data_IF_602651424647
#
_entry.id   IF_602651424647
#
_cell.length_a   1.000
_cell.length_b   1.000
_cell.length_c   1.000
_cell.angle_alpha   90.00
_cell.angle_beta   90.00
_cell.angle_gamma   90.00
#
_symmetry.space_group_name_H-M   'P 1'
#
loop_
_entity.id
_entity.type
_entity.pdbx_description
1 polymer ?
#
# COMPACT_ATOMS: atom_id res chain seq x y z
N UNK A 1 -7.57 37.35 14.23
CA UNK A 1 -8.49 36.51 13.84
C UNK A 1 -7.48 35.43 12.65
N UNK A 2 -6.14 35.17 13.22
CA UNK A 2 -5.42 34.95 12.20
C UNK A 2 -4.43 33.11 13.39
N UNK A 3 -4.63 32.09 12.71
CA UNK A 3 -3.83 31.26 13.30
C UNK A 3 -3.99 29.95 13.70
N UNK A 4 -5.53 30.21 14.38
CA UNK A 4 -6.28 29.01 14.99
C UNK A 4 -6.69 27.70 14.05
N UNK A 5 -7.34 28.64 12.59
CA UNK A 5 -9.04 28.15 12.02
C UNK A 5 -7.84 26.79 10.96
N UNK A 6 -6.51 27.25 10.39
CA UNK A 6 -6.01 26.61 9.46
C UNK A 6 -5.45 25.02 10.56
N UNK A 7 -5.19 25.09 11.51
CA UNK A 7 -4.55 24.08 12.33
C UNK A 7 -5.79 23.42 12.04
N UNK A 8 -6.86 23.53 12.76
CA UNK A 8 -8.35 22.57 13.07
C UNK A 8 -8.12 21.89 11.95
N UNK A 9 -8.52 22.57 10.73
CA UNK A 9 -8.57 21.91 9.50
C UNK A 9 -7.63 20.69 8.92
N UNK A 10 -6.47 20.87 8.99
CA UNK A 10 -5.61 19.79 9.07
C UNK A 10 -5.67 18.40 10.45
N UNK A 11 -5.93 18.76 11.60
CA UNK A 11 -6.28 18.27 12.32
C UNK A 11 -7.99 17.08 12.40
N UNK A 12 -8.89 17.77 11.37
CA UNK A 12 -10.14 17.11 11.35
C UNK A 12 -10.09 16.25 9.96
N UNK A 13 -8.47 16.58 8.85
CA UNK A 13 -8.35 15.40 7.74
C UNK A 13 -7.60 14.57 8.51
N UNK A 14 -6.65 14.33 9.33
CA UNK A 14 -5.62 13.68 9.63
C UNK A 14 -6.55 12.31 10.12
N UNK A 15 -7.97 13.02 12.00
CA UNK A 15 -8.46 12.29 12.24
C UNK A 15 -9.74 11.29 11.75
N UNK A 16 -9.48 11.97 10.07
CA UNK A 16 -10.58 11.23 8.95
C UNK A 16 -10.07 9.93 8.87
N UNK A 17 -8.74 9.91 8.26
CA UNK A 17 -7.27 9.09 7.93
C UNK A 17 -7.67 8.04 9.00
N UNK A 18 -7.64 8.04 10.17
CA UNK A 18 -7.56 6.86 11.11
C UNK A 18 -9.01 6.43 11.26
N UNK A 19 -9.65 6.73 10.89
CA UNK A 19 -11.00 5.79 11.60
C UNK A 19 -11.04 5.00 9.86
N UNK A 20 -10.31 3.92 10.18
CA UNK A 20 -10.59 2.78 9.34
C UNK A 20 -12.02 2.96 8.77
N UNK A 21 -11.81 3.60 7.50
CA UNK A 21 -13.39 3.59 6.11
C UNK A 21 -12.25 2.62 5.33
N UNK A 22 -13.18 1.26 5.77
CA UNK A 22 -13.02 0.34 4.24
C UNK A 22 -13.07 1.09 3.46
N UNK A 23 -12.17 0.97 2.11
CA UNK A 23 -12.68 1.91 1.22
C UNK A 23 -13.69 2.13 0.32
N UNK A 24 -14.91 2.79 0.64
CA UNK A 24 -15.54 2.99 0.29
C UNK A 24 -15.69 2.54 -1.65
N UNK A 25 -15.97 1.69 -2.59
CA UNK A 25 -16.03 1.61 -3.86
C UNK A 25 -16.29 2.94 -4.45
N UNK A 26 -15.87 3.52 -4.65
CA UNK A 26 -16.02 4.96 -5.54
C UNK A 26 -16.69 4.73 -6.97
N UNK A 27 -17.58 5.27 -7.84
CA UNK A 27 -17.96 5.28 -8.91
C UNK A 27 -17.96 6.78 -9.56
N UNK A 28 -16.84 6.43 -10.39
CA UNK A 28 -16.52 7.44 -11.35
C UNK A 28 -17.34 8.17 -12.98
N UNK A 29 -17.35 8.68 -13.28
CA UNK A 29 -18.13 9.05 -14.27
C UNK A 29 -16.99 10.28 -15.45
N UNK A 30 -15.84 9.27 -16.11
CA UNK A 30 -14.99 10.53 -16.98
C UNK A 30 -15.61 10.57 -18.40
N UNK A 31 -16.11 12.20 -18.32
CA UNK A 31 -16.36 12.72 -19.12
C UNK A 31 -14.95 12.92 -20.60
N UNK A 32 -15.32 13.48 -21.77
CA UNK A 32 -14.59 13.31 -23.10
C UNK A 32 -13.92 15.15 -22.55
N UNK A 33 -13.14 15.72 -22.87
CA UNK A 33 -12.71 17.15 -22.32
C UNK A 33 -13.39 17.94 -23.30
N UNK A 34 -13.59 19.31 -22.91
CA UNK A 34 -14.24 20.40 -23.71
C UNK A 34 -13.44 21.15 -24.50
N UNK A 35 -12.87 20.10 -25.37
CA UNK A 35 -11.47 20.74 -26.37
C UNK A 35 -11.90 20.04 -27.89
N UNK A 36 -11.56 20.70 -28.84
CA UNK A 36 -11.42 20.23 -30.27
C UNK A 36 -10.92 18.80 -30.11
N UNK A 37 -11.21 17.92 -30.83
CA UNK A 37 -10.72 16.76 -31.05
C UNK A 37 -10.85 15.59 -29.35
N UNK A 38 -11.51 16.09 -28.63
CA UNK A 38 -11.64 15.58 -27.70
C UNK A 38 -12.76 13.80 -28.04
N UNK A 39 -13.29 14.51 -29.31
CA UNK A 39 -13.75 13.55 -29.50
C UNK A 39 -13.61 13.88 -31.22
N UNK A 40 -13.50 12.67 -31.96
CA UNK A 40 -13.57 12.55 -33.51
C UNK A 40 -13.93 11.72 -34.31
N UNK A 41 -13.71 11.47 -35.76
CA UNK A 41 -13.17 10.33 -36.20
C UNK A 41 -12.65 10.42 -36.88
N UNK A 42 -11.28 9.60 -37.45
CA UNK A 42 -10.48 9.67 -38.90
C UNK A 42 -11.30 9.02 -39.90
N UNK A 43 -10.91 10.40 -41.01
CA UNK A 43 -11.86 9.66 -42.36
C UNK A 43 -10.55 9.07 -43.53
N UNK A 44 -10.29 7.76 -43.42
CA UNK A 44 -9.44 7.13 -44.32
C UNK A 44 -9.61 6.93 -45.67
N UNK A 45 -9.48 7.61 -46.41
CA UNK A 45 -10.00 7.34 -47.94
C UNK A 45 -8.83 6.39 -48.24
N UNK A 46 -9.15 4.93 -48.86
CA UNK A 46 -8.61 3.51 -48.72
C UNK A 46 -7.99 4.12 -50.40
N UNK A 47 -8.76 4.44 -51.34
CA UNK A 47 -8.07 4.77 -52.72
C UNK A 47 -6.78 5.72 -52.23
N UNK A 48 -6.47 6.99 -52.07
CA UNK A 48 -5.84 7.60 -51.61
C UNK A 48 -4.63 7.82 -50.28
N UNK A 49 -4.85 6.37 -49.48
CA UNK A 49 -4.09 6.99 -48.25
C UNK A 49 -4.14 7.76 -46.97
N UNK A 50 -5.14 8.68 -47.74
CA UNK A 50 -5.42 9.60 -46.77
C UNK A 50 -6.01 9.65 -45.29
N UNK A 51 -5.84 10.95 -44.27
CA UNK A 51 -6.34 10.72 -43.02
C UNK A 51 -6.71 12.27 -43.12
N UNK A 52 -8.30 12.11 -42.49
CA UNK A 52 -8.54 13.27 -41.83
C UNK A 52 -8.93 13.30 -40.43
N UNK A 53 -8.82 14.33 -39.92
CA UNK A 53 -9.67 14.67 -38.37
C UNK A 53 -10.58 15.23 -38.15
N UNK A 54 -11.73 15.04 -37.87
CA UNK A 54 -13.11 15.28 -37.45
C UNK A 54 -13.26 15.42 -36.18
N UNK A 55 -13.61 17.06 -35.92
CA UNK A 55 -14.00 17.33 -34.60
C UNK A 55 -15.96 17.35 -34.27
N UNK A 56 -16.47 17.17 -35.27
CA UNK A 56 -17.61 16.21 -35.35
C UNK A 56 -18.15 15.02 -35.29
N UNK A 57 -19.15 15.14 -34.75
CA UNK A 57 -20.09 13.64 -35.20
C UNK A 57 -19.44 12.47 -35.31
N UNK A 58 -19.04 11.99 -34.47
CA UNK A 58 -18.54 10.14 -34.31
C UNK A 58 -18.81 9.31 -35.33
N UNK A 59 -18.61 8.81 -36.05
CA UNK A 59 -18.96 8.20 -37.41
C UNK A 59 -17.71 6.56 -37.28
N UNK A 60 -18.50 5.05 -37.27
CA UNK A 60 -18.16 4.11 -37.11
C UNK A 60 -18.50 3.19 -38.41
N UNK A 61 -17.59 2.78 -38.95
CA UNK A 61 -18.11 1.95 -40.18
C UNK A 61 -17.15 1.97 -41.01
N UNK A 62 -18.19 2.34 -42.41
CA UNK A 62 -17.69 2.58 -44.06
C UNK A 62 -19.09 3.53 -44.14
N UNK A 63 -18.72 4.60 -45.35
CA UNK A 63 -19.24 5.32 -46.24
C UNK A 63 -18.60 5.76 -47.39
N UNK A 64 -19.17 4.11 -48.16
CA UNK A 64 -18.55 4.16 -49.94
C UNK A 64 -16.87 3.76 -49.62
N UNK A 65 -15.74 4.88 -49.73
CA UNK A 65 -14.78 4.21 -49.74
C UNK A 65 -13.85 4.71 -48.88
N UNK A 66 -15.00 5.55 -47.39
CA UNK A 66 -14.40 6.09 -46.60
C UNK A 66 -14.31 4.98 -45.41
N UNK A 67 -13.35 5.14 -44.30
CA UNK A 67 -13.36 4.07 -43.40
C UNK A 67 -13.16 5.34 -42.08
N UNK A 68 -14.35 4.81 -41.60
CA UNK A 68 -14.64 5.65 -40.46
C UNK A 68 -14.23 5.68 -38.89
N UNK A 69 -13.35 5.75 -38.46
CA UNK A 69 -13.07 5.24 -37.38
C UNK A 69 -12.86 6.14 -35.87
N UNK A 70 -13.72 6.38 -34.70
CA UNK A 70 -13.83 7.36 -34.16
C UNK A 70 -12.79 7.01 -33.01
N UNK A 71 -12.96 8.55 -32.28
CA UNK A 71 -11.95 8.34 -31.20
C UNK A 71 -12.77 9.15 -29.87
N UNK A 72 -12.40 8.70 -28.74
CA UNK A 72 -12.83 9.79 -27.88
C UNK A 72 -11.54 10.09 -26.84
N UNK A 73 -11.01 11.12 -26.41
CA UNK A 73 -10.31 11.40 -24.79
C UNK A 73 -10.98 11.48 -23.89
N UNK A 74 -10.80 11.31 -22.89
CA UNK A 74 -11.55 11.23 -21.15
C UNK A 74 -10.73 11.41 -20.15
N UNK A 75 -11.72 12.67 -19.29
CA UNK A 75 -10.38 12.98 -18.13
C UNK A 75 -11.07 12.02 -16.94
N UNK A 76 -9.62 12.04 -16.95
CA UNK A 76 -8.92 11.28 -15.49
C UNK A 76 -8.57 12.00 -14.47
N UNK A 77 -8.73 13.51 -14.15
CA UNK A 77 -7.87 14.25 -13.65
C UNK A 77 -8.75 14.10 -12.43
N UNK A 78 -9.80 13.93 -11.92
CA UNK A 78 -10.42 13.70 -10.57
C UNK A 78 -10.20 12.31 -10.38
N UNK A 79 -9.66 11.60 -10.70
CA UNK A 79 -9.38 9.86 -9.90
C UNK A 79 -7.59 10.14 -9.34
N UNK A 80 -7.86 9.63 -7.85
CA UNK A 80 -6.46 9.86 -7.35
C UNK A 80 -5.58 8.93 -7.59
N UNK A 81 -4.37 9.22 -7.53
CA UNK A 81 -3.12 8.59 -7.94
C UNK A 81 -3.23 7.46 -6.86
N UNK A 82 -2.62 6.64 -7.30
CA UNK A 82 -2.56 5.22 -7.19
C UNK A 82 -3.98 3.79 -7.01
N UNK A 83 -5.28 4.53 -7.51
CA UNK A 83 -5.90 4.28 -7.13
C UNK A 83 -6.94 3.06 -8.85
N UNK A 84 -6.63 1.70 -8.18
CA UNK A 84 -7.32 0.87 -8.48
C UNK A 84 -8.50 0.53 -9.13
N UNK A 85 -8.64 0.02 -10.51
CA UNK A 85 -10.06 0.20 -10.93
C UNK A 85 -10.25 -1.49 -11.21
N UNK A 86 -11.31 -1.76 -10.83
CA UNK A 86 -11.80 -3.23 -10.41
C UNK A 86 -12.88 -3.24 -11.19
N UNK A 87 -13.71 -2.40 -11.79
CA UNK A 87 -14.74 -2.29 -13.11
C UNK A 87 -14.67 -1.12 -14.09
N UNK A 88 -14.77 -1.47 -15.52
CA UNK A 88 -15.03 -0.43 -16.08
C UNK A 88 -15.41 -0.34 -17.07
N UNK A 89 -16.46 0.53 -17.69
CA UNK A 89 -17.49 0.55 -18.64
C UNK A 89 -17.07 1.77 -19.43
N UNK A 90 -17.54 1.68 -21.16
CA UNK A 90 -17.29 2.59 -22.08
C UNK A 90 -19.20 2.84 -22.46
N UNK A 91 -19.95 4.20 -22.58
CA UNK A 91 -20.53 4.06 -22.46
C UNK A 91 -20.86 5.13 -23.57
N UNK A 92 -21.59 4.73 -24.45
CA UNK A 92 -22.06 5.94 -26.06
C UNK A 92 -23.49 5.54 -26.28
N UNK A 93 -23.91 6.73 -26.97
CA UNK A 93 -24.98 6.48 -27.59
C UNK A 93 -25.15 6.27 -29.27
N UNK A 94 -26.05 5.45 -29.69
CA UNK A 94 -25.95 5.46 -30.90
C UNK A 94 -27.57 5.87 -31.62
N UNK A 95 -27.46 7.19 -32.46
CA UNK A 95 -28.23 7.95 -33.19
C UNK A 95 -28.78 7.22 -34.29
N UNK A 96 -27.90 6.53 -34.98
CA UNK A 96 -28.72 6.19 -36.10
C UNK A 96 -27.56 5.30 -37.03
N UNK A 97 -28.29 4.51 -37.37
CA UNK A 97 -27.42 3.31 -38.00
C UNK A 97 -28.00 3.32 -39.61
N UNK A 98 -27.02 3.47 -40.31
CA UNK A 98 -27.15 3.34 -42.41
C UNK A 98 -26.78 1.85 -42.72
N UNK A 99 -27.40 1.19 -43.37
CA UNK A 99 -26.82 -0.35 -43.98
C UNK A 99 -26.83 -1.43 -42.87
N UNK A 100 -25.90 -2.02 -43.44
CA UNK A 100 -25.35 -3.13 -41.72
C UNK A 100 -25.12 -2.42 -41.02
N UNK A 101 -25.47 -3.48 -39.81
CA UNK A 101 -24.26 -2.89 -38.59
C UNK A 101 -23.09 -2.75 -38.64
N UNK A 102 -22.60 -2.06 -38.10
CA UNK A 102 -21.24 -2.26 -38.08
C UNK A 102 -20.74 -3.45 -36.71
N UNK A 103 -19.59 -4.40 -36.76
CA UNK A 103 -19.03 -4.74 -35.43
C UNK A 103 -18.34 -3.38 -35.14
N UNK A 104 -17.73 -3.22 -34.10
CA UNK A 104 -16.96 -2.05 -33.35
C UNK A 104 -16.44 -2.90 -31.92
N UNK A 105 -15.12 -3.12 -31.87
CA UNK A 105 -14.27 -3.44 -30.88
C UNK A 105 -13.64 -2.23 -30.24
N UNK A 106 -13.40 -1.72 -29.08
CA UNK A 106 -12.89 -0.89 -28.46
C UNK A 106 -11.22 -1.01 -28.26
N UNK A 107 -10.82 -0.37 -28.88
CA UNK A 107 -8.94 -0.31 -28.88
C UNK A 107 -8.51 0.78 -27.88
N UNK A 108 -7.53 0.79 -27.25
CA UNK A 108 -6.61 1.74 -26.47
C UNK A 108 -5.75 2.99 -28.00
N UNK A 109 -6.00 3.74 -27.95
CA UNK A 109 -5.25 4.98 -28.67
C UNK A 109 -4.61 5.60 -27.32
N UNK A 110 -3.01 4.92 -27.99
CA UNK A 110 -1.78 5.14 -27.05
C UNK A 110 -1.37 6.72 -27.12
N UNK A 111 -1.59 7.52 -28.36
CA UNK A 111 -1.03 8.83 -28.54
C UNK A 111 -2.19 9.74 -27.86
N UNK A 112 -1.90 10.87 -27.52
CA UNK A 112 -2.61 11.96 -27.36
C UNK A 112 -3.57 12.15 -28.67
N UNK A 113 -4.80 12.62 -28.76
CA UNK A 113 -5.54 12.88 -29.78
C UNK A 113 -5.55 13.96 -29.99
N UNK A 114 -5.53 14.78 -29.41
CA UNK A 114 -5.09 16.41 -29.29
C UNK A 114 -4.35 16.67 -30.43
N UNK A 115 -2.83 16.33 -29.62
CA UNK A 115 -1.60 17.14 -30.81
C UNK A 115 -0.97 15.68 -32.45
N UNK A 116 -1.40 14.79 -31.91
CA UNK A 116 -1.11 13.64 -32.92
C UNK A 116 -1.71 13.60 -34.55
N UNK A 117 -1.25 13.59 -35.12
CA UNK A 117 -1.78 13.59 -36.35
C UNK A 117 -3.19 12.79 -36.84
N UNK A 118 -3.78 12.61 -37.98
CA UNK A 118 -4.48 11.53 -37.89
C UNK A 118 -4.45 10.45 -38.38
N UNK A 119 -3.41 10.27 -38.83
CA UNK A 119 -2.17 9.01 -39.82
C UNK A 119 -2.01 8.55 -37.89
N UNK A 120 -1.17 8.71 -37.23
CA UNK A 120 -1.19 8.51 -35.92
C UNK A 120 -1.85 7.69 -34.90
N UNK A 121 -3.27 8.44 -35.01
CA UNK A 121 -4.34 8.08 -34.34
C UNK A 121 -4.95 6.85 -34.91
N UNK A 122 -4.97 7.51 -36.16
CA UNK A 122 -5.96 5.83 -37.03
C UNK A 122 -4.79 4.53 -37.06
N UNK A 123 -3.42 5.08 -36.90
CA UNK A 123 -2.69 3.60 -36.89
C UNK A 123 -2.81 2.85 -35.48
N UNK A 124 -3.19 4.16 -33.99
CA UNK A 124 -3.68 3.46 -32.90
C UNK A 124 -4.82 3.02 -32.99
N UNK A 125 -5.63 3.19 -33.54
CA UNK A 125 -7.54 2.81 -33.34
C UNK A 125 -7.52 1.11 -33.67
N UNK A 126 -6.07 1.63 -35.12
CA UNK A 126 -6.67 -0.23 -36.31
C UNK A 126 -5.78 -1.17 -35.58
N UNK A 127 -4.27 -0.92 -35.19
CA UNK A 127 -3.52 -2.19 -34.24
C UNK A 127 -3.43 -2.02 -33.05
N UNK A 128 -4.14 -0.98 -31.97
CA UNK A 128 -4.15 -1.08 -30.78
C UNK A 128 -4.94 -1.83 -30.08
N UNK A 129 -4.38 -1.96 -28.61
CA UNK A 129 -4.83 -3.34 -27.96
C UNK A 129 -6.27 -3.37 -27.95
N UNK A 130 -6.99 -4.21 -28.32
CA UNK A 130 -8.78 -4.21 -28.48
C UNK A 130 -9.06 -4.56 -26.82
N UNK A 131 -9.31 -3.52 -26.03
CA UNK A 131 -9.99 -4.00 -24.52
C UNK A 131 -11.16 -3.89 -24.36
N UNK A 132 -12.51 -4.07 -25.45
CA UNK A 132 -14.18 -4.47 -25.45
C UNK A 132 -14.02 -4.84 -26.89
N UNK A 133 -14.66 -5.46 -26.49
CA UNK A 133 -15.20 -6.58 -27.57
C UNK A 133 -16.76 -5.69 -28.34
N UNK A 134 -17.32 -6.59 -29.32
CA UNK A 134 -18.81 -6.01 -30.08
C UNK A 134 -19.58 -7.01 -28.88
N UNK A 135 -20.75 -5.39 -28.88
CA UNK A 135 -21.58 -6.45 -28.71
C UNK A 135 -23.12 -5.60 -29.47
N UNK A 136 -23.87 -6.32 -29.51
CA UNK A 136 -25.22 -5.80 -30.42
C UNK A 136 -26.09 -4.52 -29.61
N UNK A 137 -26.60 -3.83 -30.47
CA UNK A 137 -27.00 -2.45 -30.63
C UNK A 137 -27.72 -2.27 -31.56
N UNK A 138 -28.79 -1.24 -31.44
CA UNK A 138 -29.33 -0.73 -32.56
C UNK A 138 -29.78 1.03 -32.63
N UNK A 139 -30.56 1.84 -33.26
CA UNK A 139 -30.84 3.19 -32.93
C UNK A 139 -31.52 3.56 -31.90
N UNK A 140 -30.98 4.51 -31.60
CA UNK A 140 -31.48 5.67 -30.76
C UNK A 140 -31.39 5.10 -28.83
N UNK A 141 -30.01 4.36 -28.97
CA UNK A 141 -30.08 3.52 -27.84
C UNK A 141 -28.38 3.89 -27.01
N UNK A 142 -28.60 3.53 -25.65
CA UNK A 142 -27.05 3.82 -24.96
C UNK A 142 -26.79 2.50 -24.95
N UNK A 143 -25.28 1.95 -25.32
CA UNK A 143 -24.84 0.75 -25.77
C UNK A 143 -23.71 1.09 -24.17
N UNK A 144 -23.57 0.09 -23.50
CA UNK A 144 -22.33 -0.08 -22.54
C UNK A 144 -21.45 -1.32 -23.10
N UNK A 145 -20.42 -0.85 -22.99
CA UNK A 145 -19.57 -1.84 -23.14
C UNK A 145 -18.02 -2.09 -21.75
N UNK A 146 -18.45 -3.29 -21.56
CA UNK A 146 -17.48 -3.70 -20.44
C UNK A 146 -15.99 -3.86 -21.10
N UNK A 147 -14.96 -3.47 -20.19
CA UNK A 147 -13.92 -3.52 -20.55
C UNK A 147 -12.58 -4.69 -19.89
N UNK A 148 -12.29 -5.34 -20.82
CA UNK A 148 -11.53 -6.42 -20.03
C UNK A 148 -10.37 -5.87 -19.12
N UNK A 149 -9.86 -6.93 -18.51
CA UNK A 149 -8.56 -6.75 -17.60
C UNK A 149 -7.78 -5.59 -18.08
N UNK A 150 -7.03 -5.57 -19.27
CA UNK A 150 -6.45 -4.93 -20.18
C UNK A 150 -6.66 -3.25 -19.92
N UNK A 151 -8.14 -3.01 -20.29
CA UNK A 151 -8.66 -2.09 -20.57
C UNK A 151 -9.00 -1.18 -19.09
N UNK A 152 -9.11 -2.23 -17.97
CA UNK A 152 -8.55 -1.84 -16.92
C UNK A 152 -7.49 -1.25 -16.82
N UNK A 153 -6.67 -2.36 -16.34
CA UNK A 153 -4.97 -1.99 -16.05
C UNK A 153 -4.63 -0.65 -16.78
N UNK A 154 -4.99 -0.69 -18.39
CA UNK A 154 -4.68 1.00 -19.26
C UNK A 154 -5.69 2.22 -18.75
N UNK A 155 -6.30 2.22 -17.69
CA UNK A 155 -7.30 3.24 -16.64
C UNK A 155 -5.97 3.26 -15.80
N UNK A 156 -5.74 2.44 -15.05
CA UNK A 156 -5.43 2.41 -13.85
C UNK A 156 -3.59 3.30 -14.41
N UNK A 157 -3.01 2.97 -15.10
CA UNK A 157 -1.76 3.65 -15.97
C UNK A 157 -2.30 4.93 -16.25
N UNK A 158 -2.93 5.08 -16.72
CA UNK A 158 -3.38 6.61 -17.12
C UNK A 158 -4.01 7.65 -16.15
N UNK A 159 -4.00 7.08 -14.86
CA UNK A 159 -4.56 7.82 -13.73
C UNK A 159 -3.78 9.08 -13.49
N UNK A 160 -1.98 8.92 -13.27
CA UNK A 160 -1.20 10.03 -13.47
C UNK A 160 -1.10 10.64 -14.81
N UNK A 161 -1.53 10.22 -15.59
CA UNK A 161 -1.22 11.19 -16.81
C UNK A 161 -2.98 12.05 -17.32
N UNK A 162 -3.67 11.70 -16.15
CA UNK A 162 -5.14 12.63 -15.96
C UNK A 162 -6.11 12.49 -17.29
N UNK A 163 -5.04 11.75 -18.32
CA UNK A 163 -6.47 11.55 -19.21
C UNK A 163 -6.07 10.06 -20.06
N UNK A 164 -7.21 9.32 -20.56
CA UNK A 164 -6.96 8.00 -21.50
C UNK A 164 -7.83 8.12 -23.04
N UNK A 165 -7.41 7.51 -23.60
CA UNK A 165 -8.22 7.64 -24.94
C UNK A 165 -8.50 5.93 -25.96
N UNK A 166 -9.66 6.44 -26.15
CA UNK A 166 -10.21 5.03 -26.60
C UNK A 166 -10.75 5.07 -28.51
N UNK A 167 -10.31 4.07 -29.38
CA UNK A 167 -10.79 4.10 -30.67
C UNK A 167 -12.06 3.00 -30.92
N UNK A 168 -12.88 3.04 -31.42
CA UNK A 168 -13.47 2.24 -32.74
C UNK A 168 -13.30 1.69 -33.74
N UNK A 169 -12.57 0.56 -33.62
CA UNK A 169 -12.22 0.02 -34.84
C UNK A 169 -13.23 -1.18 -35.57
N UNK A 170 -13.32 -0.92 -36.35
CA UNK A 170 -14.70 -2.23 -37.29
C UNK A 170 -14.09 -2.53 -38.62
N UNK A 171 -14.04 -4.16 -38.16
CA UNK A 171 -13.49 -5.18 -39.15
C UNK A 171 -13.89 -5.66 -40.34
N UNK A 172 -15.17 -5.77 -40.82
CA UNK A 172 -16.06 -6.07 -42.09
C UNK A 172 -17.20 -5.71 -42.27
N UNK A 173 -17.45 -4.76 -42.22
CA UNK A 173 -18.66 -3.93 -42.82
C UNK A 173 -18.72 -3.60 -44.29
N UNK A 174 -18.55 -3.91 -45.31
CA UNK A 174 -18.73 -3.52 -46.74
C UNK A 174 -19.39 -1.87 -46.57
N UNK A 175 -20.75 -1.93 -46.15
CA UNK A 175 -21.41 -1.01 -46.47
C UNK A 175 -22.34 -0.25 -44.85
N UNK A 176 -21.83 -0.14 -43.94
CA UNK A 176 -22.81 -0.11 -42.79
C UNK A 176 -21.91 1.00 -42.04
N UNK A 177 -22.68 2.18 -41.70
CA UNK A 177 -22.16 3.22 -40.53
C UNK A 177 -23.11 3.43 -39.40
N UNK A 178 -22.44 3.88 -38.25
CA UNK A 178 -23.36 4.11 -37.21
C UNK A 178 -22.68 5.61 -36.75
N UNK A 179 -23.96 6.39 -36.45
CA UNK A 179 -23.51 7.92 -36.18
C UNK A 179 -23.63 8.11 -34.62
N UNK A 180 -22.40 8.53 -33.85
CA UNK A 180 -22.62 8.62 -32.43
C UNK A 180 -22.42 10.31 -32.15
N UNK A 181 -22.98 10.48 -31.61
CA UNK A 181 -22.42 12.25 -30.24
C UNK A 181 -21.24 11.87 -30.12
N UNK A 182 -20.90 13.20 -30.47
CA UNK A 182 -19.16 14.08 -29.69
C UNK A 182 -19.55 14.42 -28.75
N UNK A 183 -17.99 15.41 -28.16
CA UNK A 183 -18.37 15.77 -26.58
C UNK A 183 -19.02 16.81 -26.79
N UNK A 184 -19.69 17.96 -27.64
CA UNK A 184 -20.34 18.55 -27.76
C UNK A 184 -21.80 18.63 -27.81
N UNK A 185 -22.43 16.90 -27.96
CA UNK A 185 -23.83 16.67 -27.92
C UNK A 185 -24.59 16.97 -26.62
N UNK A 186 -24.26 17.61 -25.59
CA UNK A 186 -24.93 17.52 -24.69
C UNK A 186 -25.20 15.63 -23.92
N UNK A 187 -26.33 15.74 -23.26
CA UNK A 187 -26.59 14.57 -22.36
C UNK A 187 -26.79 13.08 -22.95
N UNK A 188 -26.30 13.02 -24.50
CA UNK A 188 -25.60 12.22 -25.12
C UNK A 188 -24.24 12.03 -25.65
N UNK A 189 -23.16 12.84 -24.47
CA UNK A 189 -22.12 12.54 -24.50
C UNK A 189 -21.32 11.03 -24.31
N UNK A 190 -20.82 10.45 -25.27
CA UNK A 190 -19.89 9.41 -24.63
C UNK A 190 -19.20 9.44 -23.08
N UNK A 191 -19.21 8.65 -22.44
CA UNK A 191 -18.50 8.49 -21.26
C UNK A 191 -17.88 7.55 -20.72
N UNK A 192 -16.60 7.35 -19.87
CA UNK A 192 -15.98 6.24 -19.28
C UNK A 192 -16.63 6.33 -17.63
N UNK A 193 -17.38 4.81 -17.07
CA UNK A 193 -17.84 5.03 -16.04
C UNK A 193 -17.04 3.62 -15.16
N UNK A 194 -16.44 3.95 -14.25
CA UNK A 194 -15.45 2.68 -13.34
C UNK A 194 -16.01 2.74 -11.73
N UNK A 195 -15.77 1.63 -11.38
CA UNK A 195 -15.09 1.48 -9.97
C UNK A 195 -14.12 1.17 -9.41
N UNK A 196 -13.37 2.13 -8.81
CA UNK A 196 -12.15 2.25 -8.20
C UNK A 196 -12.02 2.18 -6.45
N UNK A 197 -11.43 1.55 -6.21
CA UNK A 197 -10.59 1.87 -4.98
C UNK A 197 -9.52 2.39 -4.94
N UNK A 198 -8.55 3.06 -3.82
CA UNK A 198 -7.31 3.38 -3.12
C UNK A 198 -6.83 2.58 -2.60
N UNK A 199 -5.68 1.82 -3.35
CA UNK A 199 -4.89 0.78 -1.52
C UNK A 199 -4.75 1.81 -0.82
N UNK A 200 -4.43 0.81 0.30
CA UNK A 200 -3.81 1.57 1.74
C UNK A 200 -2.32 2.00 1.22
N UNK A 201 -1.98 3.39 1.97
CA UNK A 201 -0.80 3.79 1.54
C UNK A 201 0.29 2.42 2.07
N UNK A 202 1.18 2.67 0.83
CA UNK A 202 2.52 1.51 0.82
C UNK A 202 3.22 1.89 2.02
N UNK A 203 3.04 1.87 3.41
CA UNK A 203 3.61 1.52 4.41
C UNK A 203 4.30 0.63 5.04
N UNK A 204 5.49 0.45 4.77
CA UNK A 204 6.29 -0.82 4.97
C UNK A 204 6.94 -0.28 6.62
N UNK A 205 6.23 -1.11 7.60
CA UNK A 205 6.76 -1.77 9.01
C UNK A 205 7.04 -2.24 9.58
N UNK A 206 8.10 -2.92 10.00
CA UNK A 206 8.97 -4.14 10.83
C UNK A 206 9.00 -3.82 11.91
N UNK A 207 8.66 -3.92 13.25
CA UNK A 207 8.73 -3.93 14.39
C UNK A 207 9.67 -5.00 14.95
N UNK A 208 10.77 -5.04 15.89
CA UNK A 208 11.00 -5.86 16.94
C UNK A 208 10.45 -5.74 17.88
N UNK A 209 8.88 -6.99 18.36
CA UNK A 209 8.50 -6.92 19.50
C UNK A 209 8.90 -7.60 20.89
N UNK A 210 9.66 -8.03 20.72
CA UNK A 210 10.08 -8.61 21.80
C UNK A 210 11.12 -9.45 21.39
N UNK A 211 11.87 -9.54 22.72
CA UNK A 211 13.18 -10.88 23.07
C UNK A 211 12.65 -11.55 23.88
N UNK A 212 12.79 -12.91 22.92
CA UNK A 212 12.05 -13.93 24.17
C UNK A 212 13.11 -14.53 25.25
N UNK A 213 14.54 -14.72 24.51
CA UNK A 213 15.85 -15.31 25.05
C UNK A 213 16.65 -14.69 24.59
N UNK A 214 18.10 -14.90 25.06
CA UNK A 214 17.81 -14.80 26.38
C UNK A 214 17.57 -13.51 27.36
N UNK A 215 16.88 -14.11 28.39
CA UNK A 215 16.29 -13.51 29.78
C UNK A 215 16.30 -14.06 30.89
N UNK A 216 16.62 -13.07 31.74
CA UNK A 216 16.46 -13.47 33.79
C UNK A 216 17.96 -13.61 33.55
N UNK A 217 17.90 -14.90 34.97
CA UNK A 217 19.79 -15.16 35.39
C UNK A 217 19.72 -16.02 34.49
N UNK A 218 21.22 -17.07 33.71
CA UNK A 218 21.35 -17.80 33.57
C UNK A 218 22.70 -18.19 33.83
N UNK A 219 23.08 -19.24 33.90
CA UNK A 219 24.06 -19.87 34.77
C UNK A 219 25.74 -20.19 33.29
N UNK A 220 26.60 -19.41 34.04
CA UNK A 220 27.54 -19.84 32.83
C UNK A 220 28.12 -21.32 33.05
N UNK A 221 27.72 -22.06 31.90
CA UNK A 221 28.04 -23.23 31.21
C UNK A 221 26.79 -23.82 30.93
N UNK A 222 25.78 -22.95 30.67
CA UNK A 222 24.72 -23.43 29.71
C UNK A 222 24.77 -22.83 28.31
N UNK A 223 23.93 -23.29 27.58
CA UNK A 223 23.69 -23.40 25.88
C UNK A 223 22.00 -22.79 26.18
N UNK A 224 22.39 -21.31 25.56
CA UNK A 224 20.79 -21.20 25.49
C UNK A 224 20.13 -20.97 23.34
N UNK A 225 19.29 -21.55 23.48
CA UNK A 225 18.70 -20.78 21.82
C UNK A 225 17.95 -19.52 22.40
N UNK A 226 18.96 -18.35 21.16
CA UNK A 226 18.06 -17.27 21.53
C UNK A 226 16.65 -17.06 20.92
N UNK A 227 15.69 -16.37 20.72
CA UNK A 227 14.33 -16.02 20.60
C UNK A 227 13.80 -14.53 20.31
N UNK A 228 14.10 -13.74 19.13
CA UNK A 228 13.25 -12.72 18.66
C UNK A 228 12.25 -12.78 18.03
N UNK A 229 11.10 -11.95 18.52
CA UNK A 229 9.66 -11.50 18.02
C UNK A 229 9.90 -10.53 16.64
N UNK A 230 9.92 -10.71 15.71
CA UNK A 230 8.86 -9.57 14.76
C UNK A 230 8.10 -9.78 14.16
N UNK A 231 7.25 -8.24 13.97
CA UNK A 231 6.20 -8.04 13.69
C UNK A 231 6.67 -7.32 12.64
N UNK A 232 4.85 -7.21 11.46
CA UNK A 232 4.36 -6.36 10.41
C UNK A 232 3.63 -5.29 10.74
N UNK A 233 3.72 -4.38 10.93
CA UNK A 233 3.12 -3.03 11.38
C UNK A 233 2.52 -2.80 10.06
N UNK A 234 3.24 -3.04 8.97
CA UNK A 234 2.96 -2.17 7.93
C UNK A 234 2.04 -2.78 6.92
N UNK A 235 1.17 -2.35 5.72
CA UNK A 235 0.58 -2.82 5.04
C UNK A 235 0.64 -3.58 3.61
N UNK A 236 2.35 -3.82 3.46
CA UNK A 236 2.91 -4.78 2.54
C UNK A 236 3.85 -6.34 3.25
N UNK A 237 3.87 -7.03 2.24
CA UNK A 237 4.95 -8.02 2.39
C UNK A 237 6.40 -7.84 1.84
N UNK A 238 7.12 -7.70 2.90
CA UNK A 238 8.83 -7.31 2.35
C UNK A 238 9.80 -8.41 3.13
N UNK A 239 11.13 -8.43 2.14
CA UNK A 239 12.18 -9.33 2.85
C UNK A 239 12.83 -8.29 3.87
N UNK A 240 13.03 -9.16 4.61
CA UNK A 240 13.97 -8.39 5.91
C UNK A 240 14.92 -8.93 6.25
N UNK A 241 15.58 -8.71 7.38
CA UNK A 241 16.96 -9.41 7.76
C UNK A 241 16.65 -8.98 9.59
N UNK A 242 17.32 -9.68 10.22
CA UNK A 242 17.02 -9.81 12.04
C UNK A 242 18.77 -10.01 12.34
N UNK A 243 19.06 -9.27 13.17
CA UNK A 243 20.39 -9.18 13.64
C UNK A 243 20.24 -8.84 15.20
N UNK A 244 21.03 -10.10 15.46
CA UNK A 244 20.83 -10.36 16.97
C UNK A 244 22.54 -10.15 17.88
N UNK A 245 22.08 -9.10 18.82
CA UNK A 245 23.73 -8.79 19.42
C UNK A 245 23.74 -9.32 20.73
N UNK A 246 24.64 -9.97 21.29
CA UNK A 246 24.88 -9.88 22.29
C UNK A 246 26.01 -9.44 22.92
N UNK A 247 25.95 -8.11 24.34
CA UNK A 247 26.85 -7.22 24.19
C UNK A 247 27.50 -7.55 26.12
N UNK A 248 28.17 -8.14 26.88
CA UNK A 248 28.50 -8.29 27.68
C UNK A 248 28.92 -7.30 28.98
N UNK A 249 29.05 -7.39 30.26
CA UNK A 249 29.55 -6.37 30.98
C UNK A 249 30.31 -5.21 30.56
N UNK A 250 31.30 -5.50 30.15
CA UNK A 250 32.68 -4.75 29.44
C UNK A 250 32.83 -3.91 28.03
N UNK A 251 30.94 -4.01 27.63
CA UNK A 251 30.89 -3.35 26.47
C UNK A 251 31.20 -4.05 25.78
N UNK A 252 31.67 -5.48 25.03
CA UNK A 252 32.14 -5.99 23.83
C UNK A 252 30.78 -6.86 23.70
N UNK A 253 30.74 -6.61 22.29
CA UNK A 253 29.75 -8.00 21.31
C UNK A 253 30.24 -9.41 21.43
N UNK A 254 29.68 -9.96 22.65
CA UNK A 254 30.12 -11.65 23.09
C UNK A 254 29.66 -12.91 21.50
N UNK A 255 28.19 -11.86 20.98
CA UNK A 255 27.66 -13.35 20.04
C UNK A 255 27.43 -11.95 19.36
N UNK A 256 27.28 -12.49 18.10
CA UNK A 256 26.41 -11.90 16.67
C UNK A 256 25.48 -12.96 15.82
N UNK A 257 24.32 -12.73 15.54
CA UNK A 257 23.94 -13.69 14.12
C UNK A 257 22.95 -13.53 14.12
N UNK A 258 22.81 -12.86 12.30
CA UNK A 258 21.71 -12.72 11.47
C UNK A 258 21.06 -13.60 10.98
N UNK A 259 19.66 -13.62 10.96
CA UNK A 259 18.71 -14.08 9.53
C UNK A 259 17.95 -13.23 8.79
N UNK A 260 18.03 -13.76 7.60
CA UNK A 260 16.93 -13.48 6.75
C UNK A 260 15.99 -14.02 6.33
N UNK A 261 14.99 -13.08 5.76
CA UNK A 261 13.47 -14.02 5.34
C UNK A 261 12.78 -13.23 4.24
N UNK A 262 12.27 -13.90 3.47
CA UNK A 262 11.68 -13.28 2.01
C UNK A 262 10.02 -12.51 2.20
N UNK A 263 9.82 -12.69 3.53
CA UNK A 263 8.48 -11.71 3.87
C UNK A 263 7.57 -12.40 5.19
N UNK A 264 7.47 -11.26 5.80
CA UNK A 264 6.34 -11.62 6.75
C UNK A 264 5.10 -10.59 6.28
N UNK A 265 4.15 -11.16 6.17
CA UNK A 265 2.56 -10.43 5.68
C UNK A 265 2.21 -9.64 6.32
N UNK A 266 1.21 -9.08 6.62
CA UNK A 266 0.31 -7.48 6.57
C UNK A 266 0.00 -8.06 8.18
N UNK A 267 0.28 -7.78 9.52
CA UNK A 267 -0.09 -8.19 10.71
C UNK A 267 -0.24 -8.71 11.06
N UNK A 268 1.45 -10.18 10.53
CA UNK A 268 1.79 -11.35 11.32
C UNK A 268 2.90 -10.94 11.76
N UNK A 269 3.32 -12.38 12.34
CA UNK A 269 4.28 -12.07 13.81
C UNK A 269 5.61 -13.18 13.00
N UNK A 270 6.60 -13.46 13.20
CA UNK A 270 7.38 -14.29 13.13
C UNK A 270 8.08 -14.67 14.47
N UNK A 271 8.44 -15.93 15.08
CA UNK A 271 9.43 -15.97 16.26
C UNK A 271 10.74 -16.74 15.45
N UNK A 272 11.74 -15.69 15.90
CA UNK A 272 13.11 -16.17 14.78
C UNK A 272 13.92 -16.83 15.93
N UNK A 273 14.25 -18.24 15.52
CA UNK A 273 15.28 -18.85 16.66
C UNK A 273 16.81 -18.76 15.92
N UNK A 274 17.86 -18.31 16.58
CA UNK A 274 19.19 -18.15 16.40
C UNK A 274 19.47 -18.88 16.71
N UNK A 275 21.10 -19.45 15.90
CA UNK A 275 21.87 -20.08 16.77
C UNK A 275 22.32 -20.26 18.03
N UNK A 276 23.06 -21.52 18.61
CA UNK A 276 22.98 -21.23 19.86
C UNK A 276 24.01 -20.75 20.51
N UNK A 277 23.61 -19.94 21.62
CA UNK A 277 24.90 -18.61 22.17
C UNK A 277 25.38 -19.84 23.66
N UNK A 278 26.40 -19.97 23.42
CA UNK A 278 27.43 -21.10 24.85
C UNK A 278 27.90 -20.03 25.25
N UNK A 279 27.38 -20.07 26.88
CA UNK A 279 27.79 -19.00 28.08
C UNK A 279 29.11 -20.07 28.28
N UNK A 280 30.51 -20.33 27.52
CA UNK A 280 31.20 -20.95 28.12
C UNK A 280 31.86 -20.58 29.41
N UNK A 281 32.25 -20.74 30.87
CA UNK A 281 33.36 -20.58 31.78
C UNK A 281 34.29 -20.33 31.29
N UNK A 282 35.61 -19.88 32.53
CA UNK A 282 37.01 -19.37 32.09
C UNK A 282 37.82 -20.46 31.49
N UNK A 283 37.91 -20.99 30.51
CA UNK A 283 38.77 -21.71 29.87
C UNK A 283 39.62 -21.31 29.04
N UNK A 284 41.27 -21.80 29.20
CA UNK A 284 42.40 -21.14 28.28
C UNK A 284 41.79 -21.40 26.45
N UNK A 285 41.88 -20.33 26.11
CA UNK A 285 41.97 -20.43 24.82
C UNK A 285 40.35 -20.15 23.99
N UNK A 286 39.19 -20.46 25.14
CA UNK A 286 37.75 -19.96 24.87
C UNK A 286 37.33 -18.10 24.93
N UNK A 287 36.44 -17.29 24.13
CA UNK A 287 35.66 -16.44 24.96
C UNK A 287 34.92 -16.60 25.85
N UNK A 288 35.70 -16.39 26.76
CA UNK A 288 34.97 -16.23 28.98
C UNK A 288 33.54 -15.53 29.05
N UNK A 289 32.85 -15.94 29.19
CA UNK A 289 31.57 -15.38 29.42
C UNK A 289 31.47 -15.04 30.80
N UNK A 290 31.72 -13.61 30.76
CA UNK A 290 32.07 -12.68 32.19
C UNK A 290 30.52 -12.88 33.02
N UNK A 291 31.05 -13.36 34.39
CA UNK A 291 29.75 -13.02 35.49
C UNK A 291 29.12 -11.69 35.31
N UNK A 292 27.60 -11.29 35.51
CA UNK A 292 27.21 -10.09 35.80
C UNK A 292 26.18 -9.81 34.53
N UNK A 293 25.99 -8.68 34.45
CA UNK A 293 24.75 -8.11 33.32
C UNK A 293 25.24 -8.04 32.16
N UNK A 294 24.30 -8.51 31.26
CA UNK A 294 24.29 -8.57 29.86
C UNK A 294 22.72 -7.87 28.77
N UNK A 295 23.64 -7.37 27.92
CA UNK A 295 22.57 -6.95 26.96
C UNK A 295 22.26 -7.16 25.81
N UNK A 296 20.77 -8.00 25.34
CA UNK A 296 20.41 -8.18 24.13
C UNK A 296 20.15 -7.03 23.34
N UNK A 297 20.94 -6.81 21.86
CA UNK A 297 19.90 -5.86 21.42
C UNK A 297 19.80 -6.45 20.06
N UNK A 298 18.63 -6.63 19.52
CA UNK A 298 17.58 -7.09 18.59
C UNK A 298 17.08 -5.83 17.45
N UNK A 299 17.57 -6.26 16.45
CA UNK A 299 17.22 -5.11 15.07
C UNK A 299 16.91 -5.75 13.66
N UNK A 300 15.95 -5.28 13.11
CA UNK A 300 14.99 -5.08 12.26
C UNK A 300 15.83 -4.19 11.17
N UNK A 301 16.22 -4.75 9.80
CA UNK A 301 16.26 -3.84 8.94
C UNK A 301 15.31 -4.50 7.58
N UNK A 302 14.43 -3.59 7.12
CA UNK A 302 13.97 -3.63 5.51
C UNK A 302 14.44 -2.24 5.31
N UNK A 303 13.53 -2.46 3.58
CA UNK A 303 13.67 -1.50 2.73
C UNK A 303 12.61 -0.60 2.89
N UNK A 304 12.88 0.67 2.68
CA UNK A 304 11.98 1.92 2.66
C UNK A 304 10.95 1.99 4.21
N UNK A 305 11.23 1.08 5.07
CA UNK A 305 10.97 0.93 6.27
C UNK A 305 10.50 2.46 6.98
N UNK A 306 8.79 2.82 7.65
CA UNK A 306 8.80 3.94 7.70
C UNK A 306 9.00 4.22 9.12
N UNK A 307 9.07 3.29 9.87
CA UNK A 307 8.93 3.63 11.71
C UNK A 307 10.23 2.99 12.59
N UNK A 308 11.84 3.60 11.82
CA UNK A 308 12.72 3.54 11.95
C UNK A 308 13.11 3.29 14.05
N UNK A 309 12.02 3.79 14.59
CA UNK A 309 11.94 3.98 16.01
C UNK A 309 11.36 2.52 16.61
N UNK A 310 11.38 1.81 15.95
CA UNK A 310 10.90 0.33 16.59
C UNK A 310 11.63 -1.01 15.58
N UNK A 311 12.66 -0.38 15.11
CA UNK A 311 13.26 -1.67 14.48
C UNK A 311 14.35 -2.40 15.28
N UNK A 312 14.54 -1.32 16.45
CA UNK A 312 15.16 -2.26 17.50
C UNK A 312 14.76 -1.91 18.85
N UNK A 313 15.31 -3.73 19.71
CA UNK A 313 14.41 -4.00 20.79
C UNK A 313 15.46 -4.37 21.85
N UNK A 314 15.96 -4.00 22.91
CA UNK A 314 17.00 -4.18 24.05
C UNK A 314 16.32 -4.67 25.32
N UNK A 315 16.85 -5.91 25.39
CA UNK A 315 16.35 -6.65 26.81
C UNK A 315 17.77 -6.96 27.13
N UNK A 316 17.86 -7.56 28.65
CA UNK A 316 19.06 -7.74 29.68
C UNK A 316 18.90 -8.80 30.58
N UNK A 317 19.80 -9.41 30.76
CA UNK A 317 19.97 -10.89 31.58
C UNK A 317 20.85 -10.77 32.52
N UNK A 318 21.53 -11.45 33.64
CA UNK A 318 22.37 -11.63 34.08
C UNK A 318 23.14 -13.28 34.18
N UNK A 319 24.58 -12.94 33.62
CA UNK A 319 24.82 -14.61 33.90
C UNK A 319 25.54 -14.40 35.54
N UNK A 320 25.22 -15.71 35.76
CA UNK A 320 25.75 -16.29 37.43
C UNK A 320 26.56 -17.47 37.61
N UNK A 321 27.18 -17.85 38.66
CA UNK A 321 27.97 -18.55 38.53
C UNK A 321 27.64 -20.00 38.66
N UNK A 322 27.85 -21.21 38.53
CA UNK A 322 27.11 -22.53 37.88
C UNK A 322 26.80 -22.64 39.89
N UNK A 323 27.58 -22.54 40.75
CA UNK A 323 27.09 -22.90 41.53
C UNK A 323 26.86 -21.68 42.59
N UNK A 324 26.17 -20.30 42.37
CA UNK A 324 26.17 -19.14 42.86
C UNK A 324 24.37 -20.07 43.05
N UNK A 325 24.25 -19.76 44.51
CA UNK A 325 22.58 -20.20 44.72
C UNK A 325 21.88 -18.79 44.03
N UNK A 326 20.57 -19.37 43.30
CA UNK A 326 19.62 -17.93 42.93
C UNK A 326 19.92 -17.59 44.02
N UNK A 327 20.22 -16.06 43.54
CA UNK A 327 19.71 -14.89 44.19
C UNK A 327 18.83 -14.99 45.27
N UNK A 328 19.14 -15.36 46.75
CA UNK A 328 18.01 -15.41 47.92
C UNK A 328 16.58 -14.57 47.02
N UNK A 329 15.33 -15.26 47.10
CA UNK A 329 14.32 -14.11 46.40
C UNK A 329 14.84 -12.50 47.17
N UNK A 330 15.02 -11.81 46.45
CA UNK A 330 15.69 -10.60 47.18
C UNK A 330 14.67 -10.34 48.13
N UNK A 331 15.29 -10.55 49.42
CA UNK A 331 14.57 -10.15 51.03
C UNK A 331 14.72 -8.20 50.66
N UNK A 332 14.21 -7.62 49.93
CA UNK A 332 14.31 -6.34 49.70
C UNK A 332 13.92 -5.51 48.53
N UNK A 333 14.06 -4.26 48.17
CA UNK A 333 13.63 -3.67 46.71
C UNK A 333 14.50 -4.03 45.78
N UNK A 334 13.80 -4.43 44.64
CA UNK A 334 14.25 -4.99 43.39
C UNK A 334 14.22 -3.56 42.41
N UNK A 335 15.22 -2.72 41.85
CA UNK A 335 14.65 -2.08 41.20
C UNK A 335 14.19 -2.49 39.33
N UNK A 336 12.72 -2.20 39.13
CA UNK A 336 12.79 -2.88 37.82
C UNK A 336 12.61 -1.79 36.67
N UNK A 337 12.23 -2.25 35.64
CA UNK A 337 12.10 -1.33 34.40
C UNK A 337 11.67 -0.21 34.68
N UNK A 338 11.79 1.14 34.80
CA UNK A 338 11.14 2.25 34.94
C UNK A 338 9.51 2.51 33.99
N UNK A 339 8.89 2.70 34.36
CA UNK A 339 7.59 2.92 33.82
C UNK A 339 8.03 4.18 32.37
N UNK A 340 7.48 3.31 31.21
CA UNK A 340 7.93 4.07 29.97
C UNK A 340 7.73 5.91 29.74
N UNK A 341 8.44 6.84 28.92
CA UNK A 341 8.18 8.04 28.82
C UNK A 341 7.31 8.21 27.83
N UNK A 342 6.76 7.63 26.82
CA UNK A 342 6.00 7.74 25.80
C UNK A 342 4.10 7.41 26.59
N UNK A 343 3.29 7.84 26.17
CA UNK A 343 3.38 8.68 25.06
C UNK A 343 3.47 10.09 25.77
N UNK A 344 3.42 10.65 26.60
CA UNK A 344 3.60 12.52 27.24
C UNK A 344 4.67 12.94 27.42
N UNK A 345 5.69 12.22 27.42
CA UNK A 345 7.19 12.03 27.74
C UNK A 345 7.29 13.02 29.01
N UNK A 346 6.28 12.78 29.93
CA UNK A 346 5.91 12.99 31.31
C UNK A 346 7.06 12.50 32.60
N UNK A 347 7.68 12.61 33.05
CA UNK A 347 7.79 11.65 34.17
C UNK A 347 7.23 11.42 35.58
N UNK A 348 7.52 10.30 36.08
CA UNK A 348 6.20 9.86 37.14
C UNK A 348 5.90 10.86 38.00
N UNK A 349 5.35 11.70 38.82
CA UNK A 349 5.28 12.65 39.54
C UNK A 349 3.69 12.60 40.64
N UNK A 350 3.41 13.40 41.46
CA UNK A 350 2.33 13.20 42.35
C UNK A 350 1.27 12.60 41.32
N UNK A 351 0.34 12.07 42.16
CA UNK A 351 -1.00 11.54 41.74
C UNK A 351 -0.60 9.77 40.95
N UNK A 352 0.84 9.30 40.93
CA UNK A 352 1.05 8.04 40.76
C UNK A 352 0.98 6.79 41.64
N UNK A 353 0.57 5.77 41.37
CA UNK A 353 0.08 4.39 42.21
C UNK A 353 0.22 3.28 41.00
N UNK A 354 0.84 2.42 42.18
CA UNK A 354 0.83 0.76 41.57
C UNK A 354 -0.32 0.04 42.31
N UNK A 355 -1.08 -0.78 41.84
CA UNK A 355 -1.74 -2.13 42.23
C UNK A 355 -1.54 -3.06 41.88
N UNK A 356 -0.93 -4.26 42.68
CA UNK A 356 -0.83 -5.46 42.08
C UNK A 356 -1.89 -6.51 41.83
N UNK A 357 -2.36 -7.14 41.42
CA UNK A 357 -3.30 -8.34 40.76
C UNK A 357 -2.70 -9.35 41.75
N UNK A 358 -2.76 -9.68 42.57
CA UNK A 358 -2.51 -11.27 42.87
C UNK A 358 -2.91 -12.59 42.45
N UNK A 359 -3.72 -12.72 41.73
CA UNK A 359 -4.29 -13.66 40.49
C UNK A 359 -3.33 -13.52 39.70
N UNK A 360 -2.67 -12.91 39.17
CA UNK A 360 -1.84 -13.19 37.97
C UNK A 360 -0.33 -12.51 38.10
N UNK A 361 -0.50 -12.21 38.96
CA UNK A 361 1.21 -11.46 39.81
C UNK A 361 1.65 -10.18 38.62
N UNK A 362 0.19 -9.69 37.68
CA UNK A 362 0.64 -8.07 37.31
C UNK A 362 0.66 -7.16 38.10
N UNK A 363 1.31 -5.84 37.62
CA UNK A 363 1.67 -4.78 38.61
C UNK A 363 0.80 -3.48 38.08
N UNK A 364 -0.33 -3.14 38.01
CA UNK A 364 -0.72 -2.16 37.02
C UNK A 364 0.01 -0.68 37.58
N UNK A 365 -0.37 0.08 37.00
CA UNK A 365 0.37 1.64 37.75
C UNK A 365 -0.08 2.94 36.95
N UNK A 366 -0.54 4.15 37.14
CA UNK A 366 -0.94 5.19 37.05
C UNK A 366 0.26 6.32 37.00
N UNK A 367 0.87 6.75 35.63
CA UNK A 367 1.80 7.73 35.56
C UNK A 367 1.94 8.87 36.56
N UNK A 368 0.53 9.22 36.69
CA UNK A 368 -0.03 10.46 37.52
C UNK A 368 0.64 12.08 36.42
N UNK A 369 0.90 12.90 37.34
CA UNK A 369 1.49 14.23 36.98
C UNK A 369 0.76 14.74 35.72
N UNK A 370 -0.58 15.12 35.80
CA UNK A 370 -1.82 15.07 34.97
C UNK A 370 -1.86 14.38 33.78
N UNK A 371 -1.31 13.54 33.65
CA UNK A 371 -1.64 12.31 32.14
C UNK A 371 -2.61 11.53 32.92
N UNK A 372 -3.03 10.95 31.64
CA UNK A 372 -4.35 9.87 31.81
C UNK A 372 -3.70 8.13 31.40
N UNK A 373 -2.31 8.43 31.67
CA UNK A 373 -1.49 7.44 31.19
C UNK A 373 -1.59 5.82 31.75
N UNK A 374 -2.00 4.61 31.68
CA UNK A 374 -2.09 3.62 32.24
C UNK A 374 -1.01 2.86 31.57
N UNK A 375 -0.39 1.65 32.77
CA UNK A 375 0.46 1.02 32.57
C UNK A 375 0.38 -0.48 32.92
N UNK A 376 0.23 -1.43 32.60
CA UNK A 376 0.48 -2.90 32.88
C UNK A 376 1.88 -3.46 33.00
N UNK A 377 2.18 -3.47 34.13
CA UNK A 377 4.10 -4.32 34.47
C UNK A 377 4.13 -5.69 34.51
N UNK A 378 3.95 -6.67 34.21
CA UNK A 378 4.51 -8.04 34.12
C UNK A 378 5.87 -8.45 34.64
N UNK A 379 6.41 -8.80 36.10
CA UNK A 379 7.06 -9.09 36.48
C UNK A 379 7.87 -10.35 35.98
N UNK A 380 7.05 -10.97 35.57
CA UNK A 380 7.71 -12.56 35.20
C UNK A 380 8.62 -12.00 33.33
N UNK A 381 8.58 -10.87 32.87
CA UNK A 381 9.00 -10.66 31.62
C UNK A 381 9.84 -8.82 32.31
N UNK A 382 9.88 -8.68 32.85
CA UNK A 382 10.62 -6.74 33.02
C UNK A 382 10.28 -5.89 32.10
N UNK A 383 8.42 -6.02 31.95
CA UNK A 383 8.11 -5.16 30.85
C UNK A 383 6.82 -4.30 31.34
N UNK A 384 6.57 -3.02 30.83
CA UNK A 384 5.23 -2.41 30.73
C UNK A 384 4.34 -2.41 29.46
N UNK A 385 3.13 -2.60 29.65
CA UNK A 385 2.49 -2.64 28.70
C UNK A 385 1.13 -1.49 28.71
#
# INVERSE_FOLDING_TARGET
>A
MTGLSRFAFLLLALAAMLVGRASADEIYHAYPFQYTYATGRIDHHMVQQTYDKQSAEMKCGRDGQHLLNPWMKLDLSGVPPGAVIDEAYLYYYVKTIQGARPENYVTLVANDPVPASAEVIYNDVKNGMIVGNDVPHGDGVWVERLLDSRGRQAITDAVEQGWIAFGFYAFNNPTGRMNMPGYNEGGTQPYLKFKFHIPPPYEPDLAVTAINSPFGSLNVGTTVTPEVVVSNLGTENFPYTVTLMVVNPWTDIFYVDTIERGGLAPGDKAVLTFKELELVPDEPNRRYAPLGEWTAVARVTSRDDIAPENDEMTGWFRVIAPDEPPPPPSYGWEEVRPVPRAPSYRVVRRGSWLAMNRSSGLIYGAKGNKTNEFFVYNPATDRWT
#
